data_IF_503225676657
#
_entry.id   IF_503225676657
#
_cell.length_a   1.000
_cell.length_b   1.000
_cell.length_c   1.000
_cell.angle_alpha   90.00
_cell.angle_beta   90.00
_cell.angle_gamma   90.00
#
_symmetry.space_group_name_H-M   'P 1'
#
loop_
_entity.id
_entity.type
_entity.pdbx_description
1 polymer ?
#
# COMPACT_ATOMS: atom_id res chain seq x y z
N UNK A 1 -8.83 0.56 2.13
CA UNK A 1 -8.70 0.06 0.89
C UNK A 1 -7.41 0.85 0.51
N UNK A 2 -6.28 1.36 -0.34
CA UNK A 2 -5.25 1.71 -0.86
C UNK A 2 -5.22 1.53 -2.40
N UNK A 3 -5.20 2.50 -2.89
CA UNK A 3 -5.08 3.16 -4.56
C UNK A 3 -3.98 4.28 -4.50
N UNK A 4 -3.49 4.06 -5.86
CA UNK A 4 -2.28 5.11 -6.74
C UNK A 4 -2.65 5.24 -7.95
N UNK A 5 -2.21 5.73 -8.88
CA UNK A 5 -1.90 5.67 -10.28
C UNK A 5 -0.45 5.76 -10.46
N UNK A 6 0.92 5.41 -11.04
CA UNK A 6 1.93 5.01 -10.99
C UNK A 6 2.17 5.24 -12.83
N UNK A 7 3.07 6.01 -12.89
CA UNK A 7 4.09 5.45 -14.11
C UNK A 7 5.54 5.33 -14.20
N UNK A 8 5.62 3.98 -14.39
CA UNK A 8 7.24 3.20 -14.65
C UNK A 8 7.75 4.27 -16.14
N UNK A 9 9.43 4.04 -15.90
CA UNK A 9 9.95 4.48 -17.56
C UNK A 9 10.59 3.02 -17.81
N UNK A 10 10.69 1.76 -16.94
CA UNK A 10 10.73 0.79 -17.51
C UNK A 10 9.93 -0.47 -17.19
N UNK A 11 10.38 -1.90 -17.62
CA UNK A 11 9.31 -2.90 -17.66
C UNK A 11 9.47 -3.73 -15.59
N UNK A 12 8.76 -3.15 -14.68
CA UNK A 12 8.67 -3.46 -13.41
C UNK A 12 8.26 -5.08 -13.66
N UNK A 13 9.34 -5.47 -12.98
CA UNK A 13 9.15 -6.92 -11.94
C UNK A 13 8.89 -6.95 -10.94
N UNK A 14 8.07 -8.07 -9.96
CA UNK A 14 7.44 -7.89 -8.94
C UNK A 14 7.95 -7.72 -7.01
N UNK A 15 9.50 -7.49 -7.60
CA UNK A 15 10.26 -7.28 -6.79
C UNK A 15 11.07 -5.77 -6.47
N UNK A 16 10.89 -5.31 -7.73
CA UNK A 16 11.44 -3.86 -7.90
C UNK A 16 11.03 -2.92 -7.21
N UNK A 17 9.62 -2.60 -6.55
CA UNK A 17 8.97 -1.66 -6.18
C UNK A 17 7.87 -2.31 -5.51
N UNK A 18 7.47 -1.56 -4.04
CA UNK A 18 6.76 -2.51 -3.06
C UNK A 18 5.73 -1.51 -2.78
N UNK A 19 4.48 -1.53 -2.74
CA UNK A 19 3.39 -1.20 -2.12
C UNK A 19 3.76 -1.71 -0.37
N UNK A 20 3.73 -0.88 0.63
CA UNK A 20 4.33 -1.33 2.10
C UNK A 20 2.98 -0.99 2.87
N UNK A 21 2.38 -1.67 3.18
CA UNK A 21 1.46 -1.88 4.25
C UNK A 21 1.19 -2.76 5.69
N UNK A 22 1.88 -1.24 6.18
CA UNK A 22 2.48 -2.22 8.09
C UNK A 22 0.97 -1.26 9.18
N UNK A 23 1.09 -2.20 9.93
CA UNK A 23 0.11 -2.35 10.76
C UNK A 23 1.16 -1.92 12.23
N UNK A 24 1.45 -0.67 13.17
CA UNK A 24 1.97 -0.69 14.32
C UNK A 24 1.28 -0.67 15.78
N UNK A 25 1.56 -1.28 16.85
CA UNK A 25 1.08 -0.87 18.06
C UNK A 25 2.78 -0.74 19.20
N UNK A 26 2.37 0.27 19.71
CA UNK A 26 3.23 0.50 20.65
C UNK A 26 4.78 0.81 19.92
N UNK A 27 4.40 1.02 18.72
CA UNK A 27 6.05 0.78 17.81
C UNK A 27 6.47 0.33 17.00
N UNK A 28 5.49 -1.08 17.67
CA UNK A 28 6.11 -2.42 17.16
C UNK A 28 5.08 -3.00 15.80
N UNK A 29 5.68 -3.49 14.91
CA UNK A 29 5.06 -4.07 14.03
C UNK A 29 4.73 -5.53 14.15
N UNK A 30 3.24 -5.44 13.81
CA UNK A 30 2.23 -6.91 14.73
C UNK A 30 1.94 -6.85 13.26
N UNK A 31 1.55 -6.20 12.08
CA UNK A 31 1.85 -6.79 10.29
C UNK A 31 1.84 -6.48 9.31
N UNK A 32 2.88 -6.91 8.51
CA UNK A 32 3.76 -6.04 7.66
C UNK A 32 3.02 -7.03 6.57
N UNK A 33 2.86 -5.92 4.98
CA UNK A 33 2.99 -6.58 4.03
C UNK A 33 2.98 -5.56 2.91
N UNK A 34 4.41 -6.43 1.99
CA UNK A 34 4.66 -5.51 0.78
C UNK A 34 3.79 -5.77 -0.32
N UNK A 35 3.60 -5.63 -1.30
CA UNK A 35 2.79 -5.97 -2.65
C UNK A 35 3.42 -5.39 -4.18
N UNK A 36 3.86 -6.31 -4.35
CA UNK A 36 5.32 -6.17 -5.82
C UNK A 36 4.26 -5.10 -6.99
N UNK A 37 5.03 -4.16 -7.16
CA UNK A 37 4.21 -3.95 -9.12
C UNK A 37 4.68 -4.29 -10.32
N UNK A 38 3.89 -4.83 -10.35
CA UNK A 38 4.33 -5.27 -11.98
C UNK A 38 3.87 -4.72 -13.48
N UNK A 39 4.71 -4.10 -14.00
CA UNK A 39 4.14 -3.42 -15.25
C UNK A 39 4.66 -4.20 -16.08
N UNK A 40 4.42 -4.59 -17.22
CA UNK A 40 5.18 -4.90 -18.43
C UNK A 40 4.93 -4.00 -19.89
N UNK A 41 4.45 -3.02 -19.86
CA UNK A 41 4.00 -1.72 -20.78
C UNK A 41 3.96 -0.38 -20.10
N UNK A 42 5.88 -0.28 -19.74
CA UNK A 42 6.40 1.24 -19.33
C UNK A 42 5.51 2.53 -20.51
N UNK A 43 6.01 3.74 -19.88
CA UNK A 43 5.31 5.26 -20.07
C UNK A 43 3.88 5.24 -20.81
N UNK A 44 3.32 4.29 -19.36
CA UNK A 44 1.82 4.71 -19.58
C UNK A 44 1.69 4.57 -18.01
N UNK A 45 0.45 5.91 -17.40
CA UNK A 45 0.20 5.96 -16.13
C UNK A 45 -1.21 4.58 -16.28
N UNK A 46 -1.00 3.83 -14.69
CA UNK A 46 -1.45 3.20 -14.44
C UNK A 46 -2.36 2.86 -13.00
N UNK A 47 -3.40 2.10 -12.82
CA UNK A 47 -3.61 2.85 -11.26
C UNK A 47 -3.30 1.26 -10.70
N UNK A 48 -3.02 1.07 -9.18
CA UNK A 48 -2.99 0.08 -8.62
C UNK A 48 -4.05 0.45 -7.60
N UNK A 49 -4.48 -0.79 -6.90
CA UNK A 49 -5.17 -1.12 -5.45
C UNK A 49 -5.37 -2.07 -5.35
N UNK A 50 -5.48 -2.22 -3.76
CA UNK A 50 -5.77 -3.02 -2.74
C UNK A 50 -6.32 -2.91 -1.83
N UNK A 51 -7.08 -3.92 -1.74
CA UNK A 51 -7.88 -3.86 -0.04
C UNK A 51 -6.71 -4.90 1.21
N UNK A 52 -6.79 -3.95 2.08
CA UNK A 52 -5.75 -4.60 3.21
C UNK A 52 -6.47 -4.49 3.83
N UNK A 53 -7.08 -5.79 4.82
CA UNK A 53 -7.53 -6.05 5.89
C UNK A 53 -6.26 -5.76 7.14
N UNK A 54 -6.88 -5.01 8.57
CA UNK A 54 -6.30 -5.06 9.73
C UNK A 54 -5.70 -6.17 9.98
N UNK A 55 -5.28 -6.93 11.38
CA UNK A 55 -5.43 -7.70 11.98
C UNK A 55 -6.46 -7.67 13.02
N UNK A 56 -6.77 -8.91 13.63
CA UNK A 56 -8.25 -9.50 14.18
C UNK A 56 -7.73 -8.52 15.63
N UNK A 57 -7.00 -7.68 15.92
CA UNK A 57 -6.37 -7.17 17.11
C UNK A 57 -6.26 -5.47 16.90
N UNK A 58 -7.11 -4.72 16.46
CA UNK A 58 -6.86 -3.08 15.84
C UNK A 58 -7.85 -2.57 17.23
N UNK A 59 -6.95 -1.73 17.59
CA UNK A 59 -7.89 -0.38 18.77
C UNK A 59 -7.42 1.14 17.84
N UNK A 60 -7.97 2.40 18.25
CA UNK A 60 -7.67 3.84 17.68
C UNK A 60 -6.36 3.75 17.91
N UNK A 61 -5.72 3.31 18.95
CA UNK A 61 -4.06 3.34 19.06
C UNK A 61 -2.97 2.24 18.16
N UNK A 62 -3.80 1.99 17.44
CA UNK A 62 -2.78 0.83 16.55
C UNK A 62 -2.46 2.01 15.08
N UNK A 63 -1.36 2.40 14.86
CA UNK A 63 -1.24 2.99 13.58
C UNK A 63 -0.96 2.62 12.13
N UNK A 64 -2.01 2.52 11.19
CA UNK A 64 -1.28 2.53 9.69
C UNK A 64 -0.89 3.39 9.01
N UNK A 65 0.69 2.97 8.26
CA UNK A 65 1.67 2.85 7.60
C UNK A 65 1.06 2.52 6.52
N UNK A 66 0.89 3.37 5.38
CA UNK A 66 2.25 3.14 3.74
C UNK A 66 2.72 3.93 3.60
N UNK A 67 3.35 2.97 2.60
CA UNK A 67 4.81 3.82 1.89
C UNK A 67 5.04 2.46 0.78
N UNK A 68 5.76 3.30 -0.47
CA UNK A 68 6.13 2.86 -1.42
C UNK A 68 7.51 2.50 -1.75
N UNK A 69 7.83 1.58 -1.16
CA UNK A 69 9.94 0.80 -1.37
C UNK A 69 9.91 0.33 -2.58
N UNK A 70 11.15 1.42 -2.95
CA UNK A 70 11.88 1.14 -4.16
C UNK A 70 13.35 0.49 -3.63
N UNK A 71 13.14 -1.50 -4.17
CA UNK A 71 14.33 -1.90 -3.71
C UNK A 71 15.67 -1.52 -4.30
N UNK A 72 15.95 -1.33 -5.27
CA UNK A 72 17.00 -0.75 -6.54
C UNK A 72 16.79 0.19 -7.04
N UNK A 73 17.88 1.39 -7.52
CA UNK A 73 18.13 2.28 -7.98
C UNK A 73 16.99 2.94 -8.79
N UNK A 74 16.30 3.26 -9.20
CA UNK A 74 14.81 2.84 -10.00
C UNK A 74 13.53 4.23 -9.82
N UNK A 75 13.31 4.42 -10.85
CA UNK A 75 12.33 5.66 -10.74
C UNK A 75 10.73 5.71 -11.42
N UNK A 76 10.23 5.95 -10.00
CA UNK A 76 8.72 5.66 -10.53
C UNK A 76 8.21 6.79 -9.98
N UNK A 77 7.12 7.38 -10.77
CA UNK A 77 6.18 8.33 -10.70
C UNK A 77 4.98 8.20 -10.29
N UNK A 78 4.61 8.51 -8.82
CA UNK A 78 3.12 8.61 -8.12
C UNK A 78 2.49 9.32 -8.24
N UNK A 79 1.23 9.25 -8.70
CA UNK A 79 0.33 10.45 -8.25
C UNK A 79 -1.48 9.62 -8.28
N UNK A 80 -2.38 10.64 -7.46
CA UNK A 80 -4.03 10.32 -7.13
C UNK A 80 -3.35 9.19 -5.79
N UNK A 81 -2.67 9.40 -5.23
CA UNK A 81 -2.35 8.44 -3.38
C UNK A 81 -4.04 8.22 -3.09
N UNK A 82 -4.59 7.78 -2.43
CA UNK A 82 -5.70 7.86 -1.42
C UNK A 82 -5.70 6.16 -1.22
N UNK A 83 -6.07 6.32 0.90
CA UNK A 83 -6.43 5.15 1.91
C UNK A 83 -7.95 6.14 2.10
N UNK A 84 -8.90 4.84 1.74
CA UNK A 84 -10.38 4.56 2.36
C UNK A 84 -9.83 3.71 3.70
N UNK A 85 -10.70 4.37 4.66
CA UNK A 85 -10.98 3.23 5.92
C UNK A 85 -12.04 2.78 5.74
N UNK A 86 -12.24 1.26 6.06
CA UNK A 86 -13.65 1.16 6.57
C UNK A 86 -13.61 0.01 7.80
N UNK A 87 -14.77 0.91 8.43
CA UNK A 87 -15.11 0.46 9.56
C UNK A 87 -16.10 -0.13 9.99
N UNK A 88 -16.29 -1.28 10.97
CA UNK A 88 -17.27 -1.77 11.11
C UNK A 88 -18.54 -0.98 11.17
N UNK A 89 -19.91 -0.45 11.11
CA UNK A 89 -20.79 -0.50 11.35
C UNK A 89 -21.28 0.19 13.27
N UNK A 90 -20.97 0.79 13.75
CA UNK A 90 -21.47 0.63 14.91
C UNK A 90 -22.42 0.62 15.20
N UNK A 91 -23.27 -0.72 15.55
CA UNK A 91 -24.61 -1.09 16.02
C UNK A 91 -24.41 -0.10 17.32
N UNK A 92 -25.42 0.88 17.39
CA UNK A 92 -25.88 1.50 19.11
C UNK A 92 -27.21 0.80 19.48
N UNK A 93 -26.48 0.31 20.87
CA UNK A 93 -27.32 -0.90 21.33
C UNK A 93 -28.33 0.45 22.25
#
# INVERSE_FOLDING_TARGET
>A
RISFDYLSFDTLRGEQFFLIANYLYKGKSIKYRGFGLNDKNPGTWKSFTIDYMSPELTSTKNQFQTYIWAKEDSELLIDNFSVILFEPKQTLE
#
